data_IF_108795353802
#
_entry.id   IF_108795353802
#
_cell.length_a   1.000
_cell.length_b   1.000
_cell.length_c   1.000
_cell.angle_alpha   90.00
_cell.angle_beta   90.00
_cell.angle_gamma   90.00
#
_symmetry.space_group_name_H-M   'P 1'
#
loop_
_entity.id
_entity.type
_entity.pdbx_description
1 polymer ?
#
# COMPACT_ATOMS: atom_id res chain seq x y z
N UNK A 1 13.79 -11.67 -9.39
CA UNK A 1 12.66 -12.35 -8.90
C UNK A 1 13.62 -12.49 -7.19
N UNK A 2 13.43 -12.16 -6.16
CA UNK A 2 14.14 -12.80 -4.23
C UNK A 2 12.73 -13.42 -4.12
N UNK A 3 13.17 -14.61 -3.48
CA UNK A 3 12.38 -15.21 -2.64
C UNK A 3 13.20 -15.84 -1.31
N UNK A 4 12.12 -15.60 -0.20
CA UNK A 4 12.56 -16.32 1.20
C UNK A 4 13.60 -15.52 2.00
N UNK A 5 13.65 -14.21 1.46
CA UNK A 5 14.73 -13.25 2.25
C UNK A 5 13.99 -12.13 3.05
N UNK A 6 14.81 -11.93 3.73
CA UNK A 6 14.29 -10.47 4.73
C UNK A 6 15.49 -9.49 4.29
N UNK A 7 15.19 -8.40 3.74
CA UNK A 7 15.45 -6.91 3.72
C UNK A 7 15.37 -5.99 4.91
N UNK A 8 16.43 -5.60 5.08
CA UNK A 8 16.00 -4.35 6.53
C UNK A 8 16.59 -3.12 6.98
N UNK A 9 16.38 -2.22 6.77
CA UNK A 9 16.85 -0.99 7.75
C UNK A 9 16.34 -0.96 8.64
N UNK A 10 18.10 -0.91 9.66
CA UNK A 10 17.90 -0.63 10.92
C UNK A 10 18.19 1.15 11.72
N UNK A 11 18.33 1.80 10.79
CA UNK A 11 18.50 2.63 11.38
C UNK A 11 17.55 3.74 12.19
N UNK A 12 16.16 2.95 12.57
CA UNK A 12 15.39 3.44 13.38
C UNK A 12 14.79 4.96 13.25
N UNK A 13 13.67 5.04 13.76
CA UNK A 13 12.50 6.18 13.11
C UNK A 13 13.21 7.78 13.39
N UNK A 14 14.34 7.57 14.37
CA UNK A 14 14.83 9.09 15.09
C UNK A 14 15.93 9.63 12.99
N UNK A 15 16.11 8.53 12.57
CA UNK A 15 16.34 8.61 11.23
C UNK A 15 15.79 9.54 9.73
N UNK A 16 14.65 9.34 10.49
CA UNK A 16 13.64 9.82 9.43
C UNK A 16 13.89 8.88 8.24
N UNK A 17 13.74 9.52 6.88
CA UNK A 17 13.83 8.76 5.68
C UNK A 17 14.72 7.05 5.98
N UNK A 18 14.48 5.91 5.60
CA UNK A 18 15.58 4.80 5.76
C UNK A 18 14.96 3.64 5.00
N UNK A 19 15.15 3.26 3.89
CA UNK A 19 14.83 2.86 2.78
C UNK A 19 15.54 1.37 2.64
N UNK A 20 14.32 0.37 2.80
CA UNK A 20 14.86 -1.27 3.19
C UNK A 20 15.16 -1.80 1.86
N UNK A 21 14.46 -1.29 0.87
CA UNK A 21 14.45 -1.55 -0.71
C UNK A 21 13.91 -0.73 -2.06
N UNK A 22 14.90 -0.39 -2.21
CA UNK A 22 14.62 0.36 -3.42
C UNK A 22 14.35 -0.80 -4.96
N UNK A 23 12.81 -0.63 -5.76
CA UNK A 23 12.75 -1.49 -6.74
C UNK A 23 12.27 -0.67 -8.09
N UNK A 24 13.34 -0.30 -8.96
CA UNK A 24 12.88 0.04 -10.12
C UNK A 24 13.30 -0.89 -11.56
N UNK A 25 13.07 -2.05 -11.15
CA UNK A 25 13.58 -3.15 -12.37
C UNK A 25 11.67 -3.79 -12.65
N UNK A 26 11.78 -3.27 -13.95
CA UNK A 26 10.36 -4.10 -14.66
C UNK A 26 9.91 -5.54 -14.56
N UNK A 27 8.76 -5.97 -14.74
CA UNK A 27 8.18 -7.41 -14.39
C UNK A 27 9.13 -8.08 -13.24
N UNK A 28 9.43 -7.35 -11.64
CA UNK A 28 10.12 -7.64 -10.98
C UNK A 28 9.21 -8.41 -9.98
N UNK A 29 9.39 -9.57 -9.11
CA UNK A 29 8.45 -10.56 -8.60
C UNK A 29 9.33 -10.70 -6.83
N UNK A 30 8.46 -10.04 -5.98
CA UNK A 30 9.21 -10.76 -4.66
C UNK A 30 8.06 -12.00 -4.08
N UNK A 31 8.47 -12.77 -3.55
CA UNK A 31 7.39 -13.85 -3.19
C UNK A 31 8.28 -14.38 -1.39
N UNK A 32 7.04 -14.21 -0.55
CA UNK A 32 7.72 -14.70 0.79
C UNK A 32 8.86 -14.03 1.26
N UNK A 33 9.28 -12.97 0.74
CA UNK A 33 10.40 -11.90 1.36
C UNK A 33 9.25 -10.83 2.71
N UNK A 34 10.63 -9.83 3.11
CA UNK A 34 9.92 -9.64 4.10
C UNK A 34 10.83 -7.90 4.32
N UNK A 35 10.07 -6.97 3.87
CA UNK A 35 11.16 -5.65 4.39
C UNK A 35 10.77 -5.07 5.46
N UNK A 36 11.49 -4.14 5.91
CA UNK A 36 10.97 -4.36 7.59
C UNK A 36 11.77 -3.03 7.76
N UNK A 37 11.43 -1.89 8.00
CA UNK A 37 11.87 -0.91 8.19
C UNK A 37 11.13 -0.12 8.99
N UNK A 38 10.61 1.68 8.82
CA UNK A 38 10.14 2.59 9.89
C UNK A 38 9.81 3.38 8.74
N UNK A 39 9.99 4.51 8.73
CA UNK A 39 10.08 5.68 7.78
C UNK A 39 10.49 5.55 5.96
N UNK A 40 9.65 5.57 5.14
CA UNK A 40 10.09 4.69 4.02
C UNK A 40 10.25 3.50 3.22
N UNK A 41 10.29 2.66 4.38
CA UNK A 41 10.61 1.20 4.37
C UNK A 41 10.83 0.22 3.04
N UNK A 42 9.89 0.78 1.81
CA UNK A 42 10.25 -0.09 0.57
C UNK A 42 9.14 1.19 -0.29
N UNK A 43 10.19 1.65 -0.90
CA UNK A 43 10.10 2.38 -2.63
C UNK A 43 9.79 1.43 -3.71
N UNK A 44 8.62 1.34 -3.81
CA UNK A 44 8.62 0.75 -4.98
C UNK A 44 8.01 2.01 -6.57
N UNK A 45 9.66 2.38 -7.24
CA UNK A 45 10.10 3.31 -7.30
C UNK A 45 9.43 3.73 -8.75
N UNK A 46 9.57 2.55 -9.62
CA UNK A 46 8.78 2.87 -11.08
C UNK A 46 8.68 1.56 -11.82
N UNK A 47 8.05 1.01 -13.23
CA UNK A 47 7.65 0.11 -13.65
C UNK A 47 6.94 -0.93 -12.67
N UNK A 48 6.44 -2.43 -13.41
CA UNK A 48 5.67 -2.89 -13.27
C UNK A 48 6.73 -3.97 -12.03
N UNK A 49 5.91 -4.21 -11.13
CA UNK A 49 6.38 -5.04 -10.00
C UNK A 49 4.76 -6.16 -9.60
N UNK A 50 5.31 -6.78 -9.01
CA UNK A 50 4.36 -8.10 -7.54
C UNK A 50 4.77 -8.71 -6.82
N UNK A 51 4.14 -8.36 -5.76
CA UNK A 51 4.13 -8.88 -4.27
C UNK A 51 3.74 -9.47 -4.16
N UNK A 52 4.25 -11.14 -3.48
CA UNK A 52 3.35 -12.07 -3.15
C UNK A 52 3.74 -12.68 -1.78
N UNK A 53 2.84 -13.06 -1.36
CA UNK A 53 3.25 -13.67 0.19
C UNK A 53 4.09 -12.59 1.21
N UNK A 54 4.37 -11.76 0.89
CA UNK A 54 5.45 -10.90 1.70
C UNK A 54 4.84 -10.68 2.79
N UNK A 55 5.92 -10.12 3.54
CA UNK A 55 5.74 -9.05 5.07
C UNK A 55 6.49 -7.62 4.55
N UNK A 56 5.55 -6.69 4.70
CA UNK A 56 5.80 -5.17 4.97
C UNK A 56 5.72 -4.51 6.46
N UNK A 57 6.76 -4.18 7.01
CA UNK A 57 6.72 -3.48 8.66
C UNK A 57 7.11 -1.61 8.12
N UNK A 58 6.53 -0.88 8.52
CA UNK A 58 7.08 0.65 8.85
C UNK A 58 5.92 1.56 9.34
N UNK A 59 6.31 3.08 9.60
CA UNK A 59 5.20 3.54 9.74
C UNK A 59 4.91 5.14 8.97
N UNK A 60 5.75 5.95 8.60
CA UNK A 60 5.32 6.92 7.67
C UNK A 60 5.74 6.49 6.83
N UNK A 61 4.78 6.59 5.43
CA UNK A 61 4.63 6.68 3.94
C UNK A 61 5.70 5.05 3.69
N UNK A 62 5.70 4.13 4.25
CA UNK A 62 6.13 3.06 4.56
C UNK A 62 6.28 2.18 2.84
N UNK A 63 5.35 1.69 2.05
CA UNK A 63 5.21 1.65 0.58
C UNK A 63 4.53 2.96 0.03
N UNK A 64 5.87 3.43 -0.58
CA UNK A 64 6.00 4.57 -1.21
C UNK A 64 6.50 4.61 -2.99
N UNK A 65 5.88 5.19 -3.85
CA UNK A 65 6.78 5.72 -5.07
C UNK A 65 5.28 6.04 -5.73
N UNK A 66 5.99 5.95 -7.76
CA UNK A 66 5.53 5.61 -8.58
C UNK A 66 5.32 3.91 -9.76
N UNK A 67 5.50 2.92 -9.19
CA UNK A 67 4.99 1.60 -10.32
C UNK A 67 3.70 1.92 -10.30
N UNK A 68 3.78 0.39 -11.46
CA UNK A 68 2.20 0.04 -11.41
C UNK A 68 2.66 -1.64 -10.43
N UNK A 69 2.06 -1.40 -9.24
CA UNK A 69 2.47 -2.66 -8.27
C UNK A 69 1.15 -2.86 -7.95
N UNK A 70 1.00 -4.62 -8.11
CA UNK A 70 0.29 -5.39 -6.87
C UNK A 70 0.94 -5.88 -5.79
N UNK A 71 0.51 -6.15 -4.34
CA UNK A 71 0.55 -6.71 -3.09
C UNK A 71 -0.69 -7.44 -3.49
N UNK A 72 -0.45 -8.77 -3.52
CA UNK A 72 -1.47 -10.31 -3.47
C UNK A 72 -1.07 -11.00 -1.70
N UNK A 73 -1.74 -10.89 -0.97
CA UNK A 73 -1.85 -11.97 -0.48
C UNK A 73 -0.62 -12.02 1.06
N UNK A 74 -0.32 -10.67 0.80
CA UNK A 74 0.86 -9.96 1.51
C UNK A 74 0.34 -9.32 3.11
N UNK A 75 0.53 -9.53 4.45
CA UNK A 75 0.38 -8.77 5.36
C UNK A 75 1.68 -7.56 5.66
N UNK A 76 0.81 -5.95 6.06
CA UNK A 76 1.51 -5.27 6.15
C UNK A 76 1.20 -4.63 7.27
N UNK A 77 2.08 -4.37 8.19
CA UNK A 77 1.91 -4.34 9.61
C UNK A 77 3.04 -2.69 9.69
N UNK A 78 1.77 -1.86 10.38
CA UNK A 78 1.70 -0.34 10.90
C UNK A 78 2.62 -0.87 11.94
N UNK A 79 3.99 0.02 12.67
CA UNK A 79 4.47 -0.18 13.98
C UNK A 79 4.83 1.30 14.75
N UNK A 80 4.72 0.57 15.88
CA UNK A 80 4.94 2.39 16.90
C UNK A 80 5.96 3.03 16.16
N UNK A 81 5.37 4.61 15.83
CA UNK A 81 6.41 5.71 15.11
C UNK A 81 7.16 6.22 16.52
N UNK A 82 7.80 7.74 16.27
CA UNK A 82 8.13 8.58 17.22
C UNK A 82 6.73 8.77 17.51
N UNK A 83 7.04 9.48 18.83
CA UNK A 83 6.01 10.73 19.25
C UNK A 83 5.47 11.51 18.65
N UNK A 84 4.26 12.01 18.28
CA UNK A 84 3.55 12.95 17.56
C UNK A 84 3.85 12.75 15.89
N UNK A 85 4.54 11.57 15.40
CA UNK A 85 3.85 11.46 14.55
C UNK A 85 2.74 10.52 13.93
N UNK A 86 2.34 10.76 12.75
CA UNK A 86 1.17 9.76 11.95
C UNK A 86 1.72 8.47 11.00
N UNK A 87 1.10 7.29 11.32
CA UNK A 87 1.40 6.37 10.01
C UNK A 87 0.72 6.78 9.00
N UNK A 88 1.28 6.00 7.65
CA UNK A 88 0.65 6.22 6.05
C UNK A 88 1.04 5.13 5.77
N UNK A 89 0.60 4.11 5.93
CA UNK A 89 0.81 2.72 4.72
C UNK A 89 1.29 2.97 3.71
N UNK A 90 0.83 4.08 2.79
CA UNK A 90 1.17 4.75 1.14
C UNK A 90 1.04 5.62 1.21
N UNK A 91 1.99 5.88 0.77
CA UNK A 91 2.08 7.22 0.15
C UNK A 91 2.52 7.54 -1.38
N UNK A 92 1.82 6.91 -2.81
CA UNK A 92 2.02 7.49 -4.18
C UNK A 92 2.26 8.34 -4.50
N UNK A 93 3.12 8.33 -5.68
CA UNK A 93 3.58 9.14 -6.10
C UNK A 93 3.43 9.98 -7.40
N UNK A 94 2.03 9.70 -7.91
CA UNK A 94 1.90 9.79 -9.86
C UNK A 94 1.81 11.12 -9.74
N UNK A 95 2.49 11.70 -10.94
CA UNK A 95 2.40 13.24 -11.04
C UNK A 95 1.59 13.66 -12.49
N UNK A 96 1.80 12.62 -13.19
CA UNK A 96 0.67 12.92 -14.23
C UNK A 96 -0.41 11.53 -14.54
N UNK A 97 -1.90 12.02 -15.07
CA UNK A 97 -2.94 11.63 -15.38
C UNK A 97 -2.87 10.39 -16.35
N UNK A 98 -1.90 10.30 -17.05
CA UNK A 98 -1.51 9.99 -18.61
C UNK A 98 -0.85 8.58 -18.03
N UNK A 99 -0.13 8.71 -16.58
CA UNK A 99 0.90 7.42 -16.04
C UNK A 99 -0.01 6.65 -15.60
N UNK A 100 0.24 5.05 -16.24
CA UNK A 100 -0.70 4.15 -15.86
C UNK A 100 0.13 3.13 -14.33
N UNK A 101 0.54 4.32 -13.71
CA UNK A 101 1.02 3.79 -12.53
C UNK A 101 0.42 3.97 -11.15
N UNK A 102 0.47 3.22 -10.21
CA UNK A 102 -0.25 3.38 -8.92
C UNK A 102 -0.07 2.05 -8.06
N UNK A 103 -0.77 2.37 -6.80
CA UNK A 103 -0.59 0.97 -5.82
C UNK A 103 -1.70 0.10 -5.59
N UNK A 104 -1.50 -1.05 -6.00
CA UNK A 104 -2.83 -2.38 -5.26
C UNK A 104 -2.41 -3.28 -4.70
N UNK A 105 -3.63 -3.02 -3.70
CA UNK A 105 -3.60 -3.58 -2.27
C UNK A 105 -4.85 -5.03 -1.97
N UNK A 106 -4.29 -6.04 -2.97
CA UNK A 106 -5.92 -7.31 -2.65
C UNK A 106 -5.21 -8.35 -2.32
N UNK A 107 -6.14 -8.65 -1.11
CA UNK A 107 -6.16 -10.17 -0.37
C UNK A 107 -5.02 -9.89 0.72
N UNK A 108 -4.62 -8.52 1.27
CA UNK A 108 -3.91 -8.39 1.75
C UNK A 108 -4.43 -7.98 3.41
N UNK A 109 -3.61 -8.28 4.70
CA UNK A 109 -3.70 -8.24 5.86
C UNK A 109 -3.48 -6.90 6.16
N UNK A 110 -4.00 -6.07 6.39
CA UNK A 110 -3.25 -4.28 7.09
C UNK A 110 -3.84 -4.76 8.57
N UNK A 111 -2.73 -4.10 9.36
CA UNK A 111 -2.33 -4.30 11.03
C UNK A 111 -1.81 -3.63 11.50
N UNK A 112 -1.57 -4.01 13.14
CA UNK A 112 -0.67 -2.70 13.56
C UNK A 112 0.13 -4.16 14.02
N UNK A 113 1.72 -4.10 14.23
CA UNK A 113 2.55 -4.71 14.82
C UNK A 113 2.18 -4.85 16.20
N UNK A 114 3.41 -5.49 16.76
CA UNK A 114 3.04 -5.83 18.14
C UNK A 114 3.26 -4.55 19.24
N UNK A 115 4.17 -3.48 18.29
CA UNK A 115 4.57 -2.16 19.30
C UNK A 115 3.83 -1.30 19.15
N UNK A 116 3.04 -1.11 17.96
CA UNK A 116 2.03 -0.24 18.03
C UNK A 116 0.49 -1.07 18.54
N UNK A 117 0.05 -2.17 18.67
CA UNK A 117 -1.14 -3.00 18.88
C UNK A 117 -1.07 -2.94 20.34
N UNK A 118 0.12 -3.01 20.94
CA UNK A 118 0.08 -2.55 22.86
C UNK A 118 -0.89 -1.30 23.22
N UNK A 119 -1.04 0.00 22.34
CA UNK A 119 -1.51 0.93 22.52
C UNK A 119 -1.69 1.83 21.12
N UNK A 120 -2.81 1.37 20.93
CA UNK A 120 -3.26 1.93 19.52
C UNK A 120 -3.84 3.14 19.71
N UNK A 121 -4.40 4.23 20.52
CA UNK A 121 -4.29 5.51 20.96
C UNK A 121 -3.26 5.74 21.19
N UNK A 122 -2.40 5.81 20.71
CA UNK A 122 -0.70 6.35 20.49
C UNK A 122 -0.66 7.29 19.60
N UNK A 123 -0.86 6.88 18.36
CA UNK A 123 -1.18 7.01 17.11
C UNK A 123 -1.91 6.37 15.99
N UNK A 124 -2.56 8.03 15.46
CA UNK A 124 -3.64 7.92 14.34
C UNK A 124 -2.38 7.41 12.66
N UNK A 125 -3.49 6.02 12.58
CA UNK A 125 -2.53 5.69 11.50
C UNK A 125 -3.68 5.41 10.01
N UNK A 126 -3.04 5.70 9.08
CA UNK A 126 -3.95 5.86 7.52
C UNK A 126 -3.58 4.89 6.22
N UNK A 127 -4.51 4.38 5.50
CA UNK A 127 -4.34 3.84 4.70
C UNK A 127 -3.17 4.49 3.64
N UNK A 128 -3.34 5.58 3.66
CA UNK A 128 -2.04 6.67 2.68
C UNK A 128 -2.25 8.08 2.61
N UNK A 129 -1.71 8.43 2.10
CA UNK A 129 -1.86 10.09 1.56
C UNK A 129 -0.97 10.48 0.17
N UNK A 130 -1.77 11.75 -0.21
CA UNK A 130 -1.17 11.87 -1.88
C UNK A 130 0.02 12.50 -2.07
N UNK A 131 1.35 11.83 -2.01
CA UNK A 131 2.90 12.31 -1.88
C UNK A 131 2.63 13.59 -3.79
N UNK A 132 1.92 12.93 -4.74
CA UNK A 132 1.59 13.79 -5.62
C UNK A 132 0.41 13.77 -6.15
N UNK A 133 0.02 14.86 -6.97
CA UNK A 133 -1.59 15.52 -7.20
C UNK A 133 -2.24 14.20 -7.77
N UNK A 134 -1.78 13.77 -8.51
CA UNK A 134 -3.05 12.48 -9.18
C UNK A 134 -1.93 10.95 -7.94
N UNK A 135 -1.89 10.83 -7.14
CA UNK A 135 -1.86 9.63 -6.32
C UNK A 135 -3.07 8.94 -6.56
N UNK A 136 -2.67 7.40 -6.36
CA UNK A 136 -3.56 6.23 -6.50
C UNK A 136 -3.53 4.94 -6.27
N UNK A 137 -3.99 4.78 -5.16
CA UNK A 137 -3.94 3.95 -4.59
C UNK A 137 -5.66 2.96 -4.29
N UNK A 138 -5.28 1.78 -4.43
CA UNK A 138 -6.82 0.92 -4.22
C UNK A 138 -6.34 0.01 -3.41
N UNK A 139 -7.32 -0.30 -2.13
CA UNK A 139 -7.42 -1.38 -1.12
C UNK A 139 -8.25 -2.03 -1.37
N UNK A 140 -8.07 -3.79 -1.66
CA UNK A 140 -9.39 -4.47 -2.08
C UNK A 140 -9.61 -6.01 -1.67
N UNK A 141 -10.41 -6.57 -0.84
CA UNK A 141 -11.00 -7.34 -0.41
C UNK A 141 -9.48 -7.53 0.56
N UNK A 142 -8.96 -7.39 0.85
CA UNK A 142 -8.10 -7.05 2.19
C UNK A 142 -8.60 -7.13 3.62
N UNK A 143 -8.22 -7.66 4.84
CA UNK A 143 -8.59 -7.33 5.97
C UNK A 143 -8.05 -5.85 6.75
N UNK A 144 -8.70 -4.96 7.45
CA UNK A 144 -8.42 -4.34 7.77
C UNK A 144 -8.60 -4.08 9.53
N UNK A 145 -7.46 -3.93 9.83
CA UNK A 145 -7.52 -4.06 11.78
C UNK A 145 -7.79 -2.74 12.31
N UNK A 146 -8.23 -2.49 13.17
CA UNK A 146 -8.99 -1.64 14.29
C UNK A 146 -7.83 -0.34 14.41
N UNK A 147 -6.61 0.06 13.90
CA UNK A 147 -5.72 0.98 14.13
C UNK A 147 -5.75 1.73 12.82
N UNK A 148 -6.80 1.54 11.79
CA UNK A 148 -6.81 2.49 10.93
C UNK A 148 -8.11 4.19 11.32
N UNK A 149 -7.48 4.50 11.51
CA UNK A 149 -8.40 6.30 11.80
C UNK A 149 -9.65 6.02 11.02
N UNK A 150 -11.20 6.31 11.39
CA UNK A 150 -12.19 6.04 10.64
C UNK A 150 -12.24 7.09 9.54
N UNK A 151 -11.20 8.51 9.05
CA UNK A 151 -11.44 8.93 8.05
C UNK A 151 -10.44 8.43 6.80
N UNK A 152 -9.71 7.08 7.36
CA UNK A 152 -9.08 6.17 6.34
C UNK A 152 -8.18 6.76 5.42
N UNK A 153 -8.24 7.96 5.07
CA UNK A 153 -6.63 8.68 4.48
C UNK A 153 -6.59 10.06 5.11
N UNK A 154 -5.64 10.54 5.00
CA UNK A 154 -4.56 11.44 5.22
C UNK A 154 -3.93 12.90 4.44
N UNK A 155 -4.36 13.87 4.65
CA UNK A 155 -4.13 14.83 3.60
C UNK A 155 -2.97 15.24 3.31
N UNK A 156 -2.10 15.33 2.40
CA UNK A 156 -0.78 15.45 2.00
C UNK A 156 -0.55 17.40 2.34
N UNK A 157 -1.15 18.27 1.89
CA UNK A 157 -1.17 19.66 2.10
C UNK A 157 -2.23 20.35 1.69
N UNK A 158 -3.29 20.01 2.62
CA UNK A 158 -4.53 20.93 2.67
C UNK A 158 -5.31 20.16 1.78
N UNK A 159 -5.83 20.78 0.75
CA UNK A 159 -6.91 20.62 -0.11
C UNK A 159 -6.11 20.14 -1.81
N UNK A 160 -4.83 20.25 -1.67
CA UNK A 160 -4.19 20.21 -2.95
C UNK A 160 -4.41 18.53 -3.21
N UNK A 161 -4.90 18.99 -4.53
CA UNK A 161 -4.53 17.16 -5.35
C UNK A 161 -5.84 15.94 -4.35
N UNK A 162 -6.87 16.94 -3.17
CA UNK A 162 -8.10 15.83 -3.07
C UNK A 162 -9.01 15.65 -4.38
N UNK A 163 -9.20 16.59 -5.62
CA UNK A 163 -9.61 16.17 -6.62
C UNK A 163 -10.02 15.58 -7.69
N UNK A 164 -8.29 15.47 -7.57
CA UNK A 164 -7.54 14.61 -8.52
C UNK A 164 -7.28 13.37 -8.41
N UNK A 165 -6.79 12.62 -6.98
CA UNK A 165 -6.43 11.62 -7.09
C UNK A 165 -7.68 10.38 -6.97
N UNK A 166 -6.85 9.34 -6.90
CA UNK A 166 -7.91 8.45 -7.28
C UNK A 166 -7.42 7.06 -5.66
N UNK A 167 -8.05 7.42 -5.07
CA UNK A 167 -8.13 6.14 -4.08
C UNK A 167 -9.59 5.70 -3.74
N UNK A 168 -9.25 3.74 -3.80
CA UNK A 168 -10.12 3.34 -3.92
C UNK A 168 -10.79 2.17 -2.32
N UNK A 169 -11.74 1.82 -2.07
CA UNK A 169 -11.94 0.87 -1.49
C UNK A 169 -13.20 -0.39 -2.07
N UNK A 170 -12.56 -1.35 -1.99
CA UNK A 170 -13.82 -2.31 -2.41
C UNK A 170 -13.56 -3.82 -1.74
N UNK A 171 -14.52 -3.83 -1.56
CA UNK A 171 -14.82 -5.31 -0.27
C UNK A 171 -13.74 -5.74 0.62
N UNK A 172 -13.54 -4.91 1.21
CA UNK A 172 -12.45 -5.38 2.53
C UNK A 172 -13.56 -5.04 3.50
N UNK A 173 -13.02 -5.80 4.74
CA UNK A 173 -13.22 -6.67 5.52
C UNK A 173 -12.32 -6.54 7.24
N UNK A 174 -12.80 -6.75 7.91
CA UNK A 174 -12.36 -6.00 9.48
C UNK A 174 -12.81 -5.10 10.29
N UNK A 175 -12.13 -5.16 11.46
CA UNK A 175 -13.26 -4.01 12.13
C UNK A 175 -12.62 -2.55 11.83
N UNK A 176 -11.47 -2.39 10.73
CA UNK A 176 -11.01 -0.66 10.09
C UNK A 176 -11.64 -0.71 8.99
N UNK A 177 -12.34 -1.46 8.39
CA UNK A 177 -12.58 -1.23 7.00
C UNK A 177 -14.34 -0.71 6.85
N UNK A 178 -14.50 -0.52 8.06
CA UNK A 178 -15.88 0.55 7.89
C UNK A 178 -15.60 2.07 7.18
N UNK A 179 -16.82 2.38 6.32
CA UNK A 179 -16.32 3.64 5.64
C UNK A 179 -17.00 4.67 5.18
N UNK A 180 -18.07 4.60 6.86
CA UNK A 180 -19.66 5.82 6.81
C UNK A 180 -18.77 6.96 7.53
N UNK A 181 -17.30 6.96 7.83
CA UNK A 181 -16.68 7.93 8.48
C UNK A 181 -15.39 8.25 7.50
N UNK A 182 -15.61 7.98 6.50
CA UNK A 182 -14.39 8.23 5.17
C UNK A 182 -14.04 9.69 5.03
N UNK A 183 -13.18 10.25 4.82
CA UNK A 183 -12.80 11.51 4.00
C UNK A 183 -13.98 11.83 3.01
N UNK A 184 -14.47 12.74 2.74
CA UNK A 184 -15.47 13.35 1.57
C UNK A 184 -14.68 14.00 0.44
N UNK A 185 -13.72 13.58 0.50
CA UNK A 185 -12.87 13.71 -0.69
C UNK A 185 -13.44 13.57 -1.96
N UNK A 186 -13.44 14.46 -3.54
CA UNK A 186 -14.08 14.09 -4.79
C UNK A 186 -13.14 12.48 -5.37
N UNK A 187 -11.69 12.82 -5.16
CA UNK A 187 -11.19 11.89 -5.56
C UNK A 187 -10.94 10.42 -4.78
N UNK A 188 -11.92 10.06 -3.60
CA UNK A 188 -11.84 9.07 -3.19
C UNK A 188 -13.23 8.63 -3.87
N UNK A 189 -13.55 7.05 -3.57
CA UNK A 189 -14.46 6.00 -4.09
C UNK A 189 -14.45 5.01 -3.54
N UNK A 190 -15.92 4.77 -3.04
CA UNK A 190 -16.35 2.86 -2.91
C UNK A 190 -16.18 2.38 -4.51
N UNK A 191 -15.83 1.53 -5.03
CA UNK A 191 -15.79 1.14 -5.73
C UNK A 191 -16.54 -0.02 -5.96
N UNK A 192 -17.36 -0.44 -7.03
CA UNK A 192 -17.76 -1.33 -7.73
C UNK A 192 -16.79 -2.54 -8.52
N UNK A 193 -17.33 -3.30 -8.84
CA UNK A 193 -16.37 -5.14 -9.42
C UNK A 193 -15.91 -4.10 -10.56
N UNK A 194 -16.39 -3.71 -11.27
CA UNK A 194 -15.65 -3.24 -12.95
C UNK A 194 -14.69 -2.28 -12.63
N UNK A 195 -14.84 -1.63 -11.92
CA UNK A 195 -13.51 -0.50 -10.92
C UNK A 195 -12.55 -0.97 -10.89
N UNK A 196 -13.06 -2.35 -9.53
CA UNK A 196 -12.06 -2.77 -8.20
C UNK A 196 -11.23 -3.91 -10.12
N UNK A 197 -12.15 -4.53 -11.10
CA UNK A 197 -10.88 -5.53 -11.33
C UNK A 197 -10.14 -4.70 -12.43
N UNK A 198 -10.36 -3.30 -13.04
CA UNK A 198 -8.92 -2.63 -13.35
C UNK A 198 -7.68 -2.49 -12.31
N UNK A 199 -7.76 -2.80 -11.12
CA UNK A 199 -6.50 -2.86 -10.26
C UNK A 199 -6.25 -4.64 -9.94
N UNK A 200 -6.81 -4.87 -10.77
CA UNK A 200 -6.19 -6.72 -10.25
C UNK A 200 -5.06 -6.49 -11.49
N UNK A 201 -4.53 -8.10 -11.16
CA UNK A 201 -3.18 -8.46 -11.64
C UNK A 201 -3.15 -8.37 -12.91
N UNK A 202 -4.21 -9.12 -13.59
CA UNK A 202 -4.52 -9.39 -15.52
C UNK A 202 -4.65 -7.91 -15.90
N UNK A 203 -5.34 -6.93 -15.61
CA UNK A 203 -5.45 -5.73 -16.15
C UNK A 203 -4.39 -4.33 -15.88
N UNK A 204 -4.38 -4.47 -14.93
CA UNK A 204 -3.15 -2.96 -14.01
C UNK A 204 -1.72 -3.46 -14.90
N UNK A 205 -1.11 -4.30 -14.70
CA UNK A 205 0.42 -5.14 -14.85
C UNK A 205 0.41 -5.63 -15.86
N UNK A 206 -0.96 -6.43 -16.53
CA UNK A 206 -0.38 -7.25 -17.42
C UNK A 206 -0.30 -8.50 -17.07
N UNK A 207 -0.14 -8.87 -15.65
CA UNK A 207 0.58 -9.89 -15.04
C UNK A 207 0.87 -11.44 -15.62
N UNK A 208 -0.52 -11.50 -16.80
CA UNK A 208 -0.57 -12.84 -17.16
C UNK A 208 0.87 -12.98 -18.71
N UNK A 209 1.11 -11.68 -19.02
CA UNK A 209 1.98 -11.81 -19.93
C UNK A 209 3.36 -12.48 -19.00
N UNK A 210 3.84 -12.03 -18.16
CA UNK A 210 5.13 -12.59 -17.45
C UNK A 210 5.72 -13.49 -16.02
N UNK A 211 4.11 -13.16 -15.13
CA UNK A 211 4.06 -14.06 -14.02
C UNK A 211 4.57 -15.53 -14.18
N UNK A 212 4.10 -15.84 -15.28
CA UNK A 212 3.94 -17.06 -15.51
C UNK A 212 5.15 -17.97 -15.89
N UNK A 213 6.12 -17.14 -16.03
CA UNK A 213 7.71 -17.42 -16.43
C UNK A 213 8.40 -17.01 -14.67
N UNK A 214 7.79 -17.09 -14.17
CA UNK A 214 8.30 -17.22 -12.67
C UNK A 214 8.25 -17.88 -11.60
N UNK A 215 7.14 -18.92 -11.91
CA UNK A 215 6.40 -19.88 -11.24
C UNK A 215 5.75 -19.21 -9.88
N UNK A 216 5.93 -18.48 -9.25
CA UNK A 216 5.07 -17.49 -8.41
C UNK A 216 3.50 -17.53 -8.78
N UNK A 217 3.25 -18.43 -7.75
CA UNK A 217 1.57 -17.99 -7.50
C UNK A 217 1.29 -16.81 -7.49
N UNK A 218 -0.13 -16.66 -8.57
CA UNK A 218 -0.85 -15.14 -8.81
C UNK A 218 -2.45 -15.57 -8.78
N UNK A 219 -3.09 -14.48 -8.25
CA UNK A 219 -4.56 -14.67 -8.72
C UNK A 219 -4.95 -13.38 -9.97
N UNK A 220 -5.01 -13.79 -11.26
CA UNK A 220 -5.19 -13.08 -12.16
C UNK A 220 -6.19 -11.56 -12.02
N UNK A 221 -7.59 -11.75 -11.42
CA UNK A 221 -8.80 -11.05 -11.36
C UNK A 221 -9.00 -10.63 -10.02
N UNK A 222 -10.57 -10.72 -9.85
CA UNK A 222 -10.88 -10.20 -8.54
C UNK A 222 -11.02 -11.94 -7.73
N UNK A 223 -11.18 -12.28 -6.44
CA UNK A 223 -11.28 -13.44 -5.98
C UNK A 223 -12.85 -13.15 -5.81
N UNK A 224 -13.37 -14.65 -5.99
CA UNK A 224 -15.03 -14.99 -5.79
C UNK A 224 -15.33 -15.32 -4.03
#
# INVERSE_FOLDING_TARGET
>A
IAVDITFKNTAGPEKHQAVAVRNNADLSTFYRCSFEGYQDTLYVHSLRQFYRDCKIYGTVDFIFGNAAVVFQNCNIYARKPMQNQKNAVTAQGRTDPNQNTGISIQNCTIDAAPDLANDLNSTSSYLGRPWKIYSRTVYMQSYIGNFVDPSGWLEWNGTLGLDTIFYGEFDNYGPGSITDNRVQWPGYFLLNDTQAWNFTVLNFTLGNTWLPDTDIPYTEGLLK
#
